data_IF_306063625766
#
_entry.id   IF_306063625766
#
_cell.length_a   1.000
_cell.length_b   1.000
_cell.length_c   1.000
_cell.angle_alpha   90.00
_cell.angle_beta   90.00
_cell.angle_gamma   90.00
#
_symmetry.space_group_name_H-M   'P 1'
#
loop_
_entity.id
_entity.type
_entity.pdbx_description
1 polymer ?
2 non-polymer ?
3 non-polymer ?
4 non-polymer ?
5 non-polymer ?
6 non-polymer ?
7 water ?
#
# COMPACT_ATOMS: atom_id res chain seq x y z
N UNK A 15 12.23 -10.50 9.76
CA UNK A 15 12.73 -9.17 10.04
C UNK A 15 11.77 -8.47 10.99
N UNK A 16 12.21 -7.37 11.60
CA UNK A 16 11.36 -6.59 12.52
C UNK A 16 10.28 -5.85 11.72
N UNK A 17 10.63 -5.30 10.51
CA UNK A 17 9.70 -4.58 9.63
C UNK A 17 9.57 -5.44 8.37
N UNK A 18 8.34 -5.82 8.00
CA UNK A 18 8.09 -6.54 6.74
C UNK A 18 7.14 -5.71 5.89
N UNK A 19 7.59 -5.34 4.70
CA UNK A 19 6.81 -4.48 3.80
C UNK A 19 6.60 -5.22 2.50
N UNK A 20 5.40 -5.17 1.93
CA UNK A 20 5.21 -5.67 0.57
C UNK A 20 4.72 -4.53 -0.29
N UNK A 21 4.91 -4.71 -1.59
CA UNK A 21 4.47 -3.70 -2.54
C UNK A 21 4.25 -4.40 -3.88
N UNK A 22 3.64 -3.66 -4.80
CA UNK A 22 3.35 -4.15 -6.15
C UNK A 22 3.78 -3.04 -7.09
N UNK A 23 4.41 -3.40 -8.19
CA UNK A 23 4.87 -2.47 -9.20
C UNK A 23 4.77 -3.14 -10.57
N UNK A 24 4.27 -2.41 -11.56
CA UNK A 24 4.12 -2.87 -12.93
C UNK A 24 4.56 -1.72 -13.82
N UNK A 25 5.66 -1.87 -14.53
CA UNK A 25 6.19 -0.83 -15.38
C UNK A 25 7.49 -0.28 -14.86
N UNK A 26 8.35 0.18 -15.79
CA UNK A 26 9.68 0.74 -15.51
C UNK A 26 9.58 1.92 -14.52
N UNK A 27 8.60 2.80 -14.75
CA UNK A 27 8.41 4.00 -13.91
C UNK A 27 8.10 3.58 -12.47
N UNK A 28 7.20 2.61 -12.28
CA UNK A 28 6.83 2.19 -10.92
C UNK A 28 7.90 1.35 -10.27
N UNK A 29 8.75 0.68 -11.07
CA UNK A 29 9.90 -0.05 -10.52
C UNK A 29 10.99 0.95 -10.06
N UNK A 30 11.18 2.02 -10.81
CA UNK A 30 12.11 3.10 -10.49
C UNK A 30 11.68 3.71 -9.13
N UNK A 31 10.38 3.97 -8.98
CA UNK A 31 9.86 4.54 -7.72
C UNK A 31 9.93 3.52 -6.59
N UNK A 32 9.73 2.22 -6.87
CA UNK A 32 9.81 1.18 -5.87
C UNK A 32 11.20 1.13 -5.24
N UNK A 33 12.24 1.27 -6.03
CA UNK A 33 13.59 1.27 -5.46
C UNK A 33 13.78 2.47 -4.52
N UNK A 34 13.26 3.61 -4.94
CA UNK A 34 13.29 4.84 -4.13
C UNK A 34 12.50 4.62 -2.82
N UNK A 35 11.33 4.03 -2.89
CA UNK A 35 10.55 3.74 -1.67
C UNK A 35 11.39 2.94 -0.71
N UNK A 36 12.06 1.87 -1.20
CA UNK A 36 12.85 1.00 -0.36
C UNK A 36 14.04 1.74 0.25
N UNK A 37 14.73 2.60 -0.52
CA UNK A 37 15.85 3.36 0.02
C UNK A 37 15.34 4.31 1.11
N UNK A 38 14.18 4.94 0.89
CA UNK A 38 13.61 5.83 1.90
C UNK A 38 13.26 5.13 3.23
N UNK A 39 12.73 3.90 3.19
CA UNK A 39 12.46 3.12 4.36
C UNK A 39 13.78 2.89 5.14
N UNK A 40 14.81 2.41 4.43
CA UNK A 40 16.05 2.03 5.11
C UNK A 40 16.84 3.28 5.63
N UNK A 41 16.68 4.44 5.04
CA UNK A 41 17.34 5.64 5.56
C UNK A 41 16.72 6.10 6.90
N UNK A 42 15.50 5.63 7.21
CA UNK A 42 14.75 6.07 8.40
C UNK A 42 14.56 5.03 9.46
N UNK A 43 15.29 3.92 9.41
CA UNK A 43 15.20 2.91 10.45
C UNK A 43 16.54 2.18 10.61
N UNK A 44 16.80 1.71 11.84
CA UNK A 44 17.92 0.83 12.16
C UNK A 44 17.39 -0.55 12.50
N UNK A 45 16.06 -0.76 12.42
CA UNK A 45 15.48 -2.06 12.67
C UNK A 45 15.70 -2.89 11.41
N UNK A 46 15.60 -4.21 11.53
CA UNK A 46 15.83 -5.08 10.37
C UNK A 46 14.59 -5.00 9.46
N UNK A 47 14.83 -5.01 8.12
CA UNK A 47 13.74 -4.92 7.15
C UNK A 47 13.81 -6.03 6.13
N UNK A 48 12.64 -6.57 5.78
CA UNK A 48 12.45 -7.52 4.67
C UNK A 48 11.35 -6.97 3.75
N UNK A 49 11.64 -6.88 2.44
CA UNK A 49 10.68 -6.46 1.41
C UNK A 49 10.16 -7.69 0.70
N UNK A 50 8.87 -7.75 0.45
CA UNK A 50 8.20 -8.85 -0.25
C UNK A 50 7.59 -8.31 -1.54
N UNK A 51 7.83 -8.99 -2.66
CA UNK A 51 7.34 -8.51 -3.95
C UNK A 51 6.33 -9.46 -4.60
N UNK A 52 5.32 -8.91 -5.29
CA UNK A 52 4.37 -9.68 -6.10
C UNK A 52 5.13 -9.89 -7.40
N UNK A 53 5.74 -11.05 -7.50
CA UNK A 53 6.71 -11.39 -8.51
C UNK A 53 6.29 -11.27 -9.98
N UNK A 54 5.11 -11.75 -10.31
CA UNK A 54 4.74 -11.88 -11.74
C UNK A 54 4.66 -10.57 -12.49
N UNK A 55 4.47 -9.43 -11.82
CA UNK A 55 4.40 -8.17 -12.51
C UNK A 55 5.74 -7.51 -12.79
N UNK A 56 6.81 -7.99 -12.15
CA UNK A 56 8.11 -7.36 -12.25
C UNK A 56 8.89 -7.72 -13.51
N UNK A 57 9.77 -6.83 -13.90
CA UNK A 57 10.64 -7.00 -15.08
C UNK A 57 11.82 -7.87 -14.69
N UNK A 58 12.44 -8.55 -15.66
CA UNK A 58 13.69 -9.28 -15.36
C UNK A 58 14.80 -8.35 -14.86
N UNK A 59 14.91 -7.15 -15.37
CA UNK A 59 15.94 -6.24 -14.90
C UNK A 59 15.79 -5.89 -13.43
N UNK A 60 14.55 -5.70 -12.96
CA UNK A 60 14.34 -5.35 -11.56
C UNK A 60 14.75 -6.48 -10.68
N UNK A 61 14.30 -7.69 -11.03
CA UNK A 61 14.57 -8.91 -10.27
C UNK A 61 16.06 -9.21 -10.24
N UNK A 62 16.81 -8.82 -11.27
CA UNK A 62 18.25 -9.00 -11.29
C UNK A 62 18.94 -7.99 -10.39
N UNK A 63 18.42 -6.75 -10.34
CA UNK A 63 19.03 -5.70 -9.55
C UNK A 63 18.73 -5.78 -8.04
N UNK A 64 17.61 -6.40 -7.65
CA UNK A 64 17.19 -6.41 -6.23
C UNK A 64 18.29 -6.98 -5.28
N UNK A 65 19.09 -8.02 -5.60
CA UNK A 65 20.18 -8.39 -4.66
C UNK A 65 21.23 -7.29 -4.43
N UNK A 66 21.47 -6.43 -5.42
CA UNK A 66 22.40 -5.30 -5.32
C UNK A 66 21.81 -4.24 -4.40
N UNK A 67 20.50 -3.95 -4.55
CA UNK A 67 19.83 -3.03 -3.64
C UNK A 67 19.91 -3.60 -2.22
N UNK A 68 19.62 -4.89 -2.05
CA UNK A 68 19.60 -5.57 -0.76
C UNK A 68 20.94 -5.49 -0.04
N UNK A 69 22.05 -5.70 -0.78
CA UNK A 69 23.38 -5.63 -0.19
C UNK A 69 23.81 -4.19 0.15
N UNK A 70 23.44 -3.19 -0.68
CA UNK A 70 23.81 -1.79 -0.46
C UNK A 70 23.05 -1.16 0.71
N UNK A 71 21.74 -1.42 0.76
CA UNK A 71 20.84 -0.85 1.77
C UNK A 71 20.65 -1.72 3.00
N UNK A 72 21.12 -2.96 2.95
CA UNK A 72 21.06 -3.86 4.08
C UNK A 72 19.71 -4.40 4.45
N UNK A 73 18.97 -4.95 3.47
CA UNK A 73 17.66 -5.55 3.71
C UNK A 73 17.62 -6.92 3.11
N UNK A 74 16.68 -7.73 3.55
CA UNK A 74 16.37 -9.05 3.02
C UNK A 74 15.19 -8.87 2.10
N UNK A 75 14.89 -9.89 1.28
CA UNK A 75 13.71 -9.85 0.41
C UNK A 75 13.23 -11.21 0.00
N UNK A 76 12.00 -11.29 -0.49
CA UNK A 76 11.40 -12.53 -1.00
C UNK A 76 10.37 -12.24 -2.09
N UNK A 77 10.35 -13.10 -3.10
CA UNK A 77 9.40 -13.00 -4.24
C UNK A 77 8.23 -13.90 -3.98
N UNK A 78 6.98 -13.42 -4.09
CA UNK A 78 5.80 -14.28 -3.91
C UNK A 78 5.06 -14.42 -5.26
N UNK A 79 4.84 -15.68 -5.75
CA UNK A 79 4.15 -15.96 -7.03
C UNK A 79 2.90 -16.74 -6.69
N UNK A 80 1.75 -16.08 -6.63
CA UNK A 80 0.48 -16.71 -6.26
C UNK A 80 -0.48 -16.61 -7.42
N UNK A 81 -1.03 -17.76 -7.84
CA UNK A 81 -1.92 -17.79 -8.99
C UNK A 81 -3.35 -17.46 -8.58
N UNK A 82 -4.03 -16.61 -9.39
CA UNK A 82 -5.42 -16.23 -9.15
C UNK A 82 -6.31 -17.47 -9.17
N UNK A 83 -7.04 -17.78 -8.08
CA UNK A 83 -7.91 -18.97 -8.06
C UNK A 83 -8.93 -18.98 -9.19
N UNK A 84 -9.09 -20.12 -9.87
CA UNK A 84 -10.03 -20.24 -11.01
C UNK A 84 -11.48 -19.89 -10.67
N UNK A 85 -11.94 -20.23 -9.46
CA UNK A 85 -13.32 -19.91 -9.08
C UNK A 85 -13.61 -18.41 -8.96
N UNK A 86 -12.59 -17.63 -8.58
CA UNK A 86 -12.71 -16.22 -8.22
C UNK A 86 -12.78 -15.33 -9.44
N UNK A 87 -13.78 -14.47 -9.52
CA UNK A 87 -13.99 -13.61 -10.69
C UNK A 87 -12.72 -12.89 -11.06
N UNK A 88 -12.25 -13.05 -12.30
CA UNK A 88 -11.00 -12.41 -12.78
C UNK A 88 -11.23 -10.97 -13.20
N UNK A 89 -10.15 -10.22 -13.34
CA UNK A 89 -10.19 -8.83 -13.77
C UNK A 89 -9.43 -8.73 -15.08
N UNK A 90 -10.15 -8.34 -16.16
CA UNK A 90 -9.51 -8.26 -17.47
C UNK A 90 -8.55 -7.04 -17.58
N UNK A 91 -8.79 -5.96 -16.81
CA UNK A 91 -7.93 -4.75 -16.80
C UNK A 91 -6.72 -5.02 -15.88
N UNK A 92 -5.46 -4.88 -16.39
CA UNK A 92 -4.26 -5.16 -15.60
C UNK A 92 -4.24 -4.35 -14.30
N UNK A 93 -4.64 -3.07 -14.35
CA UNK A 93 -4.71 -2.23 -13.15
C UNK A 93 -5.58 -2.86 -12.06
N UNK A 94 -6.75 -3.37 -12.43
CA UNK A 94 -7.67 -4.01 -11.51
C UNK A 94 -7.16 -5.35 -11.01
N UNK A 95 -6.43 -6.10 -11.83
CA UNK A 95 -5.85 -7.36 -11.41
C UNK A 95 -4.78 -7.07 -10.32
N UNK A 96 -3.96 -6.04 -10.53
CA UNK A 96 -2.93 -5.63 -9.56
C UNK A 96 -3.62 -5.18 -8.26
N UNK A 97 -4.72 -4.43 -8.34
CA UNK A 97 -5.49 -4.09 -7.13
C UNK A 97 -6.00 -5.35 -6.42
N UNK A 98 -6.46 -6.33 -7.16
CA UNK A 98 -6.87 -7.59 -6.53
C UNK A 98 -5.73 -8.26 -5.75
N UNK A 99 -4.50 -8.23 -6.28
CA UNK A 99 -3.36 -8.80 -5.59
C UNK A 99 -3.00 -8.04 -4.30
N UNK A 100 -3.37 -6.78 -4.20
CA UNK A 100 -3.08 -6.03 -2.96
C UNK A 100 -4.00 -6.46 -1.85
N UNK A 101 -5.27 -6.75 -2.14
CA UNK A 101 -6.26 -6.94 -1.11
C UNK A 101 -6.89 -8.32 -0.96
N UNK A 102 -6.91 -9.16 -1.99
CA UNK A 102 -7.63 -10.44 -1.90
C UNK A 102 -6.87 -11.61 -1.35
N UNK A 103 -5.53 -11.60 -1.25
CA UNK A 103 -4.72 -12.75 -0.92
C UNK A 103 -3.78 -12.54 0.28
N UNK A 104 -4.16 -11.69 1.23
CA UNK A 104 -3.26 -11.34 2.34
C UNK A 104 -2.90 -12.53 3.25
N UNK A 105 -3.80 -13.51 3.33
CA UNK A 105 -3.58 -14.74 4.10
C UNK A 105 -2.81 -15.82 3.38
N UNK A 106 -2.63 -15.73 2.06
CA UNK A 106 -1.96 -16.78 1.26
C UNK A 106 -0.64 -16.35 0.62
N UNK A 107 -0.36 -15.04 0.53
CA UNK A 107 0.89 -14.58 -0.03
C UNK A 107 2.11 -14.82 0.86
N UNK A 108 1.90 -14.79 2.18
CA UNK A 108 3.00 -14.80 3.14
C UNK A 108 3.01 -16.07 3.95
N UNK A 109 4.19 -16.44 4.46
CA UNK A 109 4.27 -17.67 5.25
C UNK A 109 3.56 -17.50 6.57
N UNK A 110 3.07 -18.61 7.13
CA UNK A 110 2.37 -18.64 8.41
C UNK A 110 3.27 -18.15 9.53
N UNK A 111 4.61 -18.23 9.39
CA UNK A 111 5.54 -17.77 10.41
C UNK A 111 5.61 -16.22 10.50
N UNK A 112 5.22 -15.49 9.42
CA UNK A 112 5.24 -14.02 9.43
C UNK A 112 3.97 -13.51 10.17
N UNK A 113 4.13 -12.69 11.21
CA UNK A 113 2.99 -12.19 11.97
C UNK A 113 2.40 -10.86 11.51
N UNK A 114 3.16 -10.05 10.79
CA UNK A 114 2.69 -8.72 10.36
C UNK A 114 3.39 -8.33 9.11
N UNK A 115 2.63 -7.62 8.21
CA UNK A 115 3.18 -7.07 6.99
C UNK A 115 2.48 -5.75 6.75
N UNK A 116 3.21 -4.86 6.10
CA UNK A 116 2.67 -3.55 5.77
C UNK A 116 2.72 -3.44 4.26
N UNK A 117 1.60 -2.98 3.67
CA UNK A 117 1.65 -2.62 2.26
C UNK A 117 2.08 -1.15 2.18
N UNK A 118 3.09 -0.83 1.39
CA UNK A 118 3.56 0.52 1.13
C UNK A 118 3.56 0.65 -0.39
N UNK A 119 2.91 1.69 -0.90
CA UNK A 119 2.80 1.87 -2.37
C UNK A 119 4.17 2.11 -2.98
N UNK A 120 4.33 1.64 -4.23
CA UNK A 120 5.59 1.75 -4.94
C UNK A 120 6.03 3.17 -5.16
N UNK A 121 5.06 4.09 -5.25
CA UNK A 121 5.34 5.50 -5.45
C UNK A 121 5.47 6.25 -4.14
N UNK A 122 5.60 5.58 -3.00
CA UNK A 122 5.70 6.31 -1.73
C UNK A 122 7.08 6.76 -1.37
N UNK A 123 7.14 7.82 -0.56
CA UNK A 123 8.38 8.28 0.05
C UNK A 123 8.15 8.18 1.58
N UNK A 124 8.97 7.38 2.25
CA UNK A 124 8.87 7.16 3.68
C UNK A 124 9.81 8.13 4.43
N UNK A 125 9.29 8.73 5.52
CA UNK A 125 10.02 9.72 6.33
C UNK A 125 9.87 9.38 7.81
N UNK A 126 9.81 8.12 8.12
CA UNK A 126 9.61 7.65 9.47
C UNK A 126 10.18 6.28 9.64
N UNK A 127 10.34 5.86 10.88
CA UNK A 127 10.75 4.53 11.23
C UNK A 127 9.51 3.67 11.12
N UNK A 128 9.49 2.78 10.12
CA UNK A 128 8.32 1.97 9.91
C UNK A 128 8.04 0.99 11.02
N UNK A 129 9.00 0.80 11.98
CA UNK A 129 8.69 -0.02 13.15
C UNK A 129 7.61 0.67 14.04
N UNK A 130 7.47 2.00 13.92
CA UNK A 130 6.38 2.65 14.69
C UNK A 130 5.01 2.16 14.23
N UNK A 131 4.87 1.78 12.93
CA UNK A 131 3.59 1.25 12.45
C UNK A 131 3.42 -0.20 12.92
N UNK A 132 4.54 -0.96 12.93
CA UNK A 132 4.52 -2.32 13.47
C UNK A 132 4.00 -2.26 14.92
N UNK A 133 4.45 -1.26 15.70
CA UNK A 133 4.04 -1.15 17.12
C UNK A 133 2.71 -0.45 17.39
N UNK A 134 2.08 0.14 16.36
CA UNK A 134 0.84 0.86 16.55
C UNK A 134 -0.27 -0.05 16.99
N UNK A 135 -1.04 0.30 18.04
CA UNK A 135 -2.10 -0.60 18.52
C UNK A 135 -3.25 -0.60 17.55
N UNK A 136 -3.73 -1.81 17.22
CA UNK A 136 -4.88 -1.95 16.33
C UNK A 136 -6.16 -2.31 17.02
N UNK A 137 -6.12 -2.46 18.35
CA UNK A 137 -7.29 -2.75 19.15
C UNK A 137 -8.11 -3.92 18.60
N UNK A 138 -7.43 -4.98 18.18
CA UNK A 138 -8.11 -6.15 17.63
C UNK A 138 -8.44 -6.11 16.17
N UNK A 139 -8.17 -5.00 15.44
CA UNK A 139 -8.47 -5.03 13.99
C UNK A 139 -7.40 -5.80 13.29
N UNK A 140 -7.80 -6.53 12.22
CA UNK A 140 -6.81 -7.24 11.43
C UNK A 140 -5.98 -6.39 10.48
N UNK A 141 -6.45 -5.12 10.24
CA UNK A 141 -5.64 -4.18 9.48
C UNK A 141 -6.00 -2.75 9.83
N UNK A 142 -5.05 -1.85 9.53
CA UNK A 142 -5.17 -0.41 9.77
C UNK A 142 -4.87 0.35 8.49
N UNK A 143 -5.70 1.37 8.23
CA UNK A 143 -5.53 2.24 7.07
C UNK A 143 -5.68 3.67 7.53
N UNK A 144 -5.03 4.61 6.83
CA UNK A 144 -5.22 6.02 7.13
C UNK A 144 -6.47 6.51 6.46
N UNK A 145 -7.13 7.53 7.04
CA UNK A 145 -8.28 8.11 6.35
C UNK A 145 -7.82 9.04 5.20
N UNK A 146 -8.73 9.26 4.27
CA UNK A 146 -8.55 10.28 3.25
C UNK A 146 -8.62 11.62 3.98
N UNK A 147 -7.68 12.52 3.62
CA UNK A 147 -7.63 13.84 4.21
C UNK A 147 -8.84 14.65 3.79
N UNK A 148 -9.35 15.49 4.71
CA UNK A 148 -10.35 16.52 4.41
C UNK A 148 -9.67 17.91 4.43
N UNK A 149 -8.38 18.01 4.80
CA UNK A 149 -7.72 19.29 5.05
C UNK A 149 -7.54 20.22 3.85
N UNK A 150 -7.47 19.70 2.61
CA UNK A 150 -7.39 20.59 1.42
C UNK A 150 -8.81 20.94 1.00
N UNK A 151 -9.33 22.06 1.54
CA UNK A 151 -10.73 22.46 1.36
C UNK A 151 -11.11 22.73 -0.10
N UNK A 152 -10.18 23.23 -0.92
CA UNK A 152 -10.46 23.52 -2.33
C UNK A 152 -10.74 22.27 -3.18
N UNK A 153 -10.39 21.06 -2.66
CA UNK A 153 -10.63 19.82 -3.37
C UNK A 153 -11.93 19.10 -2.99
N UNK A 154 -12.82 19.74 -2.20
CA UNK A 154 -14.08 19.11 -1.74
C UNK A 154 -14.98 18.52 -2.83
N UNK A 155 -15.03 19.18 -4.00
CA UNK A 155 -15.82 18.69 -5.13
C UNK A 155 -15.40 17.33 -5.65
N UNK A 156 -14.11 16.96 -5.46
CA UNK A 156 -13.56 15.68 -5.90
C UNK A 156 -13.61 14.58 -4.82
N UNK A 157 -14.02 14.91 -3.57
CA UNK A 157 -14.16 13.91 -2.50
C UNK A 157 -15.50 13.21 -2.71
N UNK A 158 -15.51 12.23 -3.62
CA UNK A 158 -16.73 11.49 -3.98
C UNK A 158 -17.40 10.77 -2.78
N UNK A 159 -16.59 10.38 -1.81
CA UNK A 159 -17.00 9.67 -0.60
C UNK A 159 -17.80 10.55 0.41
N UNK A 160 -17.82 11.87 0.22
CA UNK A 160 -18.53 12.80 1.10
C UNK A 160 -19.99 13.05 0.65
N UNK A 161 -20.41 12.50 -0.50
CA UNK A 161 -21.80 12.63 -0.97
C UNK A 161 -22.25 11.29 -1.60
N UNK A 162 -23.50 11.22 -2.04
CA UNK A 162 -24.02 10.05 -2.73
C UNK A 162 -23.96 8.72 -2.00
N UNK A 163 -23.64 7.64 -2.76
CA UNK A 163 -23.58 6.27 -2.25
C UNK A 163 -22.76 6.15 -0.96
N UNK A 164 -21.46 6.52 -1.04
CA UNK A 164 -20.54 6.38 0.09
C UNK A 164 -20.95 7.15 1.35
N UNK A 165 -21.44 8.38 1.22
CA UNK A 165 -21.84 9.13 2.42
C UNK A 165 -22.96 8.41 3.17
N UNK A 166 -23.89 7.82 2.42
CA UNK A 166 -25.00 7.07 3.04
C UNK A 166 -24.54 5.72 3.58
N UNK A 167 -23.68 5.01 2.84
CA UNK A 167 -23.16 3.70 3.25
C UNK A 167 -22.32 3.78 4.55
N UNK A 168 -21.40 4.76 4.60
CA UNK A 168 -20.43 4.88 5.69
C UNK A 168 -20.99 5.32 7.03
N UNK A 169 -22.13 6.03 7.06
CA UNK A 169 -22.77 6.45 8.32
C UNK A 169 -21.75 7.22 9.21
N UNK A 170 -20.96 8.08 8.58
CA UNK A 170 -19.95 8.88 9.28
C UNK A 170 -18.60 8.21 9.51
N UNK A 171 -18.43 6.94 9.12
CA UNK A 171 -17.14 6.26 9.23
C UNK A 171 -16.20 6.88 8.21
N UNK A 172 -14.90 6.84 8.45
CA UNK A 172 -13.97 7.33 7.43
C UNK A 172 -13.96 6.47 6.17
N UNK A 173 -13.65 7.13 5.05
CA UNK A 173 -13.35 6.50 3.80
C UNK A 173 -11.78 6.52 3.75
N UNK A 174 -11.19 5.34 3.86
CA UNK A 174 -9.76 5.13 3.98
C UNK A 174 -9.03 5.01 2.65
N UNK A 175 -7.80 5.55 2.59
CA UNK A 175 -6.96 5.45 1.40
C UNK A 175 -6.23 4.10 1.45
N UNK A 176 -6.03 3.44 0.31
CA UNK A 176 -5.38 2.12 0.27
C UNK A 176 -3.90 2.14 -0.14
N UNK A 177 -3.27 3.30 -0.12
CA UNK A 177 -1.87 3.43 -0.43
C UNK A 177 -0.93 2.79 0.59
N UNK A 178 -1.40 2.73 1.84
CA UNK A 178 -0.62 2.20 2.94
C UNK A 178 -1.55 1.47 3.88
N UNK A 179 -1.13 0.30 4.35
CA UNK A 179 -1.94 -0.36 5.36
C UNK A 179 -1.11 -1.41 6.08
N UNK A 180 -1.38 -1.53 7.37
CA UNK A 180 -0.74 -2.55 8.19
C UNK A 180 -1.69 -3.67 8.42
N UNK A 181 -1.16 -4.91 8.20
CA UNK A 181 -1.90 -6.12 8.33
C UNK A 181 -1.35 -7.01 9.47
N UNK A 182 -2.29 -7.19 10.51
CA UNK A 182 -2.28 -8.11 11.68
C UNK A 182 -3.01 -9.36 11.20
N UNK A 183 -2.19 -10.25 10.70
CA UNK A 183 -2.63 -11.48 10.09
C UNK A 183 -3.26 -12.46 11.08
N UNK A 184 -2.91 -12.42 12.38
CA UNK A 184 -3.53 -13.35 13.32
C UNK A 184 -5.00 -13.06 13.43
N UNK A 185 -5.34 -11.80 13.59
CA UNK A 185 -6.72 -11.37 13.71
C UNK A 185 -7.50 -11.49 12.40
N UNK A 186 -6.84 -11.18 11.28
CA UNK A 186 -7.43 -11.27 9.95
C UNK A 186 -7.84 -12.71 9.68
N UNK A 187 -6.95 -13.62 9.99
CA UNK A 187 -7.26 -15.05 9.83
C UNK A 187 -8.41 -15.47 10.77
N UNK A 188 -8.37 -15.04 12.05
CA UNK A 188 -9.38 -15.41 13.05
C UNK A 188 -10.79 -14.99 12.63
N UNK A 189 -10.89 -13.83 11.98
CA UNK A 189 -12.19 -13.33 11.57
C UNK A 189 -12.61 -13.80 10.20
N UNK A 190 -11.78 -14.65 9.52
CA UNK A 190 -11.95 -15.19 8.20
C UNK A 190 -12.09 -14.04 7.26
N UNK A 191 -11.35 -12.96 7.54
CA UNK A 191 -11.39 -11.75 6.78
C UNK A 191 -11.03 -11.98 5.35
N UNK A 192 -10.02 -12.82 5.10
CA UNK A 192 -9.56 -13.12 3.73
C UNK A 192 -10.51 -13.97 2.95
N UNK A 193 -10.72 -15.21 3.43
CA UNK A 193 -11.76 -16.04 2.79
C UNK A 193 -13.00 -15.16 2.66
N UNK A 194 -13.29 -14.32 3.67
CA UNK A 194 -14.43 -13.43 3.63
C UNK A 194 -14.31 -12.29 2.63
N UNK A 195 -13.12 -11.71 2.47
CA UNK A 195 -12.90 -10.66 1.49
C UNK A 195 -13.06 -11.27 0.09
N UNK A 196 -12.48 -12.48 -0.18
CA UNK A 196 -12.59 -13.12 -1.51
C UNK A 196 -14.06 -13.38 -1.84
N UNK A 197 -14.84 -13.87 -0.87
CA UNK A 197 -16.25 -14.15 -1.17
C UNK A 197 -17.09 -12.91 -1.42
N UNK A 198 -16.89 -11.84 -0.63
CA UNK A 198 -17.63 -10.61 -0.87
C UNK A 198 -17.23 -9.98 -2.18
N UNK A 199 -15.94 -9.97 -2.49
CA UNK A 199 -15.48 -9.42 -3.75
C UNK A 199 -16.13 -10.23 -4.92
N UNK A 200 -16.15 -11.58 -4.81
CA UNK A 200 -16.72 -12.38 -5.88
C UNK A 200 -18.17 -12.01 -6.14
N UNK A 201 -18.98 -11.89 -5.08
CA UNK A 201 -20.40 -11.53 -5.22
C UNK A 201 -20.59 -10.13 -5.76
N UNK A 202 -19.91 -9.15 -5.15
CA UNK A 202 -20.05 -7.75 -5.59
C UNK A 202 -19.60 -7.51 -7.03
N UNK A 203 -18.50 -8.13 -7.46
CA UNK A 203 -17.94 -7.90 -8.80
C UNK A 203 -18.78 -8.48 -9.96
N UNK A 204 -19.90 -9.18 -9.66
CA UNK A 204 -20.84 -9.64 -10.71
C UNK A 204 -21.45 -8.39 -11.40
N UNK A 205 -21.54 -7.28 -10.66
CA UNK A 205 -21.98 -5.99 -11.17
C UNK A 205 -20.70 -5.28 -11.64
N UNK A 206 -20.51 -4.99 -12.95
CA UNK A 206 -19.27 -4.32 -13.39
C UNK A 206 -19.14 -2.84 -12.95
N UNK A 207 -20.21 -2.21 -12.41
CA UNK A 207 -20.18 -0.84 -11.88
C UNK A 207 -19.71 -0.82 -10.41
N UNK A 208 -19.69 -1.98 -9.71
CA UNK A 208 -19.29 -2.06 -8.31
C UNK A 208 -17.77 -2.03 -8.15
N UNK A 209 -17.29 -1.63 -6.96
CA UNK A 209 -15.86 -1.62 -6.66
C UNK A 209 -15.03 -0.84 -7.70
N UNK A 210 -15.43 0.39 -8.02
CA UNK A 210 -14.66 1.20 -8.98
C UNK A 210 -13.15 1.30 -8.62
N UNK A 211 -12.86 1.47 -7.33
CA UNK A 211 -11.50 1.54 -6.81
C UNK A 211 -11.36 0.25 -6.00
N UNK A 212 -11.15 -0.87 -6.66
CA UNK A 212 -11.19 -2.21 -6.08
C UNK A 212 -10.45 -2.37 -4.72
N UNK A 213 -9.18 -2.04 -4.69
CA UNK A 213 -8.36 -2.19 -3.48
C UNK A 213 -8.81 -1.35 -2.29
N UNK A 214 -9.40 -0.20 -2.58
CA UNK A 214 -9.82 0.81 -1.62
C UNK A 214 -11.28 0.62 -1.21
N UNK A 215 -12.18 0.45 -2.20
CA UNK A 215 -13.60 0.24 -1.93
C UNK A 215 -13.88 -1.07 -1.16
N UNK A 216 -13.16 -2.15 -1.42
CA UNK A 216 -13.48 -3.42 -0.74
C UNK A 216 -13.27 -3.35 0.81
N UNK A 217 -12.12 -2.93 1.33
CA UNK A 217 -12.00 -2.82 2.79
C UNK A 217 -12.94 -1.78 3.38
N UNK A 218 -13.18 -0.64 2.68
CA UNK A 218 -14.09 0.37 3.16
C UNK A 218 -15.50 -0.18 3.25
N UNK A 219 -15.87 -1.05 2.28
CA UNK A 219 -17.19 -1.69 2.25
C UNK A 219 -17.33 -2.68 3.40
N UNK A 220 -16.28 -3.41 3.69
CA UNK A 220 -16.30 -4.44 4.72
C UNK A 220 -15.99 -3.97 6.17
N UNK A 221 -15.79 -2.68 6.39
CA UNK A 221 -15.32 -2.20 7.69
C UNK A 221 -16.31 -2.33 8.86
N UNK A 222 -17.60 -2.62 8.62
CA UNK A 222 -18.51 -2.88 9.73
C UNK A 222 -18.37 -4.35 10.24
N UNK A 223 -17.74 -5.25 9.46
CA UNK A 223 -17.60 -6.67 9.81
C UNK A 223 -16.16 -7.18 9.85
N UNK A 224 -15.20 -6.54 9.09
CA UNK A 224 -13.77 -6.84 9.16
C UNK A 224 -13.24 -5.47 9.58
N UNK A 225 -13.06 -5.26 10.88
CA UNK A 225 -12.70 -3.92 11.34
C UNK A 225 -11.43 -3.36 10.71
N UNK A 226 -11.44 -2.02 10.60
CA UNK A 226 -10.27 -1.22 10.22
C UNK A 226 -9.90 -0.37 11.44
N UNK A 227 -8.63 -0.43 11.81
CA UNK A 227 -8.10 0.51 12.80
C UNK A 227 -7.77 1.80 11.98
N UNK A 228 -8.47 2.90 12.22
CA UNK A 228 -8.17 4.14 11.49
C UNK A 228 -6.82 4.70 12.02
N UNK A 229 -5.82 4.72 11.18
CA UNK A 229 -4.51 5.20 11.59
C UNK A 229 -4.50 6.73 11.76
N UNK A 230 -3.59 7.21 12.59
CA UNK A 230 -3.32 8.67 12.63
C UNK A 230 -3.19 9.23 11.20
N UNK A 231 -3.79 10.37 10.96
CA UNK A 231 -3.76 10.99 9.65
C UNK A 231 -2.36 11.21 9.10
N UNK A 232 -1.40 11.43 9.97
CA UNK A 232 -0.03 11.64 9.56
C UNK A 232 0.61 10.44 8.92
N UNK A 233 0.01 9.25 9.05
CA UNK A 233 0.60 8.09 8.39
C UNK A 233 0.55 8.16 6.86
N UNK A 234 -0.35 8.94 6.25
CA UNK A 234 -0.41 9.01 4.80
C UNK A 234 -0.81 10.41 4.40
N UNK A 235 0.15 11.12 3.78
CA UNK A 235 -0.10 12.43 3.20
C UNK A 235 -0.02 12.38 1.69
N UNK A 236 -0.97 12.96 1.02
CA UNK A 236 -1.02 13.12 -0.45
C UNK A 236 -1.43 14.57 -0.71
N UNK A 237 -0.71 15.28 -1.56
CA UNK A 237 -1.05 16.66 -1.86
C UNK A 237 -2.44 16.87 -2.38
N UNK A 238 -2.96 15.95 -3.15
CA UNK A 238 -4.28 16.12 -3.69
C UNK A 238 -5.32 16.41 -2.62
N UNK A 239 -5.26 15.71 -1.49
CA UNK A 239 -6.28 15.78 -0.46
C UNK A 239 -5.84 16.51 0.79
N UNK A 240 -4.55 16.61 1.03
CA UNK A 240 -4.01 17.08 2.28
C UNK A 240 -3.37 18.43 2.16
N UNK A 241 -3.48 19.23 3.19
CA UNK A 241 -2.94 20.58 3.23
C UNK A 241 -1.42 20.61 3.22
N UNK A 242 -0.87 21.73 2.70
CA UNK A 242 0.56 21.95 2.74
C UNK A 242 1.07 21.99 4.16
N UNK A 243 0.24 22.57 5.09
CA UNK A 243 0.58 22.75 6.52
C UNK A 243 0.80 21.42 7.26
N UNK A 244 0.18 20.33 6.78
CA UNK A 244 0.35 19.03 7.45
C UNK A 244 1.47 18.24 6.85
N UNK A 245 2.12 18.72 5.76
CA UNK A 245 3.23 17.95 5.22
C UNK A 245 4.37 17.69 6.21
N UNK A 246 4.69 18.72 7.03
CA UNK A 246 5.79 18.62 7.97
C UNK A 246 5.62 17.51 9.02
N UNK A 247 4.38 17.12 9.27
CA UNK A 247 4.08 16.04 10.19
C UNK A 247 3.99 14.66 9.50
N UNK A 248 3.94 14.61 8.16
CA UNK A 248 3.73 13.37 7.42
C UNK A 248 4.79 12.37 7.65
N UNK A 249 4.38 11.15 7.99
CA UNK A 249 5.28 10.04 8.16
C UNK A 249 5.64 9.39 6.78
N UNK A 250 4.66 9.34 5.88
CA UNK A 250 4.85 8.82 4.53
C UNK A 250 4.07 9.70 3.61
N UNK A 251 4.53 9.72 2.33
CA UNK A 251 3.91 10.48 1.28
C UNK A 251 3.49 9.54 0.15
N UNK A 252 2.29 9.71 -0.38
CA UNK A 252 1.81 9.02 -1.56
C UNK A 252 1.72 10.05 -2.67
N UNK A 253 2.12 9.70 -3.90
CA UNK A 253 2.05 10.64 -5.04
C UNK A 253 0.77 10.41 -5.75
N UNK A 254 -0.36 10.55 -5.04
CA UNK A 254 -1.63 10.23 -5.64
C UNK A 254 -2.07 11.24 -6.70
N UNK A 255 -2.83 10.73 -7.67
CA UNK A 255 -3.30 11.53 -8.81
C UNK A 255 -4.13 12.69 -8.37
N UNK A 256 -3.92 13.83 -9.03
CA UNK A 256 -4.68 15.02 -8.76
C UNK A 256 -5.67 15.21 -9.92
N UNK A 257 -6.98 14.99 -9.69
CA UNK A 257 -7.96 15.08 -10.78
C UNK A 257 -8.17 16.50 -11.30
N UNK A 258 -7.77 17.53 -10.54
CA UNK A 258 -7.90 18.93 -10.95
C UNK A 258 -6.76 19.34 -11.87
N UNK A 259 -5.50 19.02 -11.51
CA UNK A 259 -4.33 19.43 -12.30
C UNK A 259 -3.88 18.42 -13.33
N UNK A 260 -4.10 17.12 -13.07
CA UNK A 260 -3.65 16.03 -13.92
C UNK A 260 -2.12 16.12 -14.12
N UNK A 261 -1.37 16.61 -13.10
CA UNK A 261 0.08 16.75 -13.19
C UNK A 261 0.78 15.42 -13.38
N UNK A 262 1.80 15.30 -14.26
CA UNK A 262 2.49 14.01 -14.41
C UNK A 262 3.16 13.50 -13.12
N UNK A 263 3.32 12.19 -13.05
CA UNK A 263 3.85 11.47 -11.88
C UNK A 263 5.25 11.91 -11.43
N UNK A 264 6.22 11.96 -12.37
CA UNK A 264 7.57 12.37 -12.02
C UNK A 264 7.64 13.86 -11.70
N UNK A 265 6.75 14.69 -12.28
CA UNK A 265 6.77 16.12 -11.94
C UNK A 265 6.32 16.28 -10.48
N UNK A 266 5.24 15.55 -10.07
CA UNK A 266 4.73 15.55 -8.67
C UNK A 266 5.86 15.14 -7.73
N UNK A 267 6.53 14.04 -8.02
CA UNK A 267 7.64 13.54 -7.20
C UNK A 267 8.75 14.59 -6.96
N UNK A 268 9.30 15.14 -8.04
CA UNK A 268 10.39 16.10 -7.92
C UNK A 268 9.96 17.39 -7.24
N UNK A 269 8.75 17.86 -7.53
CA UNK A 269 8.25 19.12 -6.98
C UNK A 269 7.91 19.03 -5.50
N UNK A 270 7.25 17.92 -5.10
CA UNK A 270 6.77 17.79 -3.73
C UNK A 270 7.79 17.32 -2.73
N UNK A 271 8.71 16.44 -3.14
CA UNK A 271 9.62 15.78 -2.24
C UNK A 271 11.06 16.16 -2.54
N UNK A 272 11.66 17.04 -1.73
CA UNK A 272 13.03 17.50 -2.04
C UNK A 272 14.11 16.42 -2.08
N UNK A 273 13.97 15.37 -1.28
CA UNK A 273 14.93 14.28 -1.20
C UNK A 273 14.73 13.21 -2.30
N UNK A 274 13.69 13.32 -3.13
CA UNK A 274 13.40 12.34 -4.18
C UNK A 274 14.54 12.22 -5.16
N UNK A 275 15.03 13.35 -5.68
CA UNK A 275 16.15 13.32 -6.65
C UNK A 275 17.39 12.72 -6.02
N UNK A 276 17.62 12.98 -4.71
CA UNK A 276 18.76 12.40 -3.99
C UNK A 276 18.71 10.85 -4.00
N UNK A 277 17.55 10.26 -3.70
CA UNK A 277 17.41 8.80 -3.71
C UNK A 277 17.54 8.26 -5.13
N UNK A 278 16.87 8.92 -6.09
CA UNK A 278 16.93 8.54 -7.51
C UNK A 278 18.38 8.52 -8.02
N UNK A 279 19.14 9.60 -7.75
CA UNK A 279 20.54 9.71 -8.17
C UNK A 279 21.47 8.69 -7.46
N UNK A 280 21.18 8.37 -6.20
CA UNK A 280 21.93 7.43 -5.39
C UNK A 280 21.75 6.00 -5.92
N UNK A 281 20.52 5.65 -6.29
CA UNK A 281 20.21 4.33 -6.85
C UNK A 281 20.84 4.21 -8.25
N UNK A 282 20.84 5.29 -9.04
CA UNK A 282 21.47 5.32 -10.37
C UNK A 282 23.00 5.23 -10.22
N UNK A 283 23.60 5.87 -9.17
CA UNK A 283 25.04 5.74 -8.91
C UNK A 283 25.39 4.28 -8.54
N UNK A 284 24.54 3.61 -7.71
CA UNK A 284 24.72 2.20 -7.35
C UNK A 284 24.65 1.32 -8.62
N UNK A 285 23.73 1.64 -9.54
CA UNK A 285 23.57 0.89 -10.79
C UNK A 285 24.83 1.00 -11.69
N UNK A 286 25.42 2.21 -11.80
CA UNK A 286 26.65 2.40 -12.58
C UNK A 286 27.87 1.73 -11.92
N UNK A 287 27.84 1.57 -10.58
CA UNK A 287 28.92 0.92 -9.81
C UNK A 287 28.90 -0.60 -10.07
N UNK A 288 27.69 -1.19 -10.10
CA UNK A 288 27.50 -2.62 -10.36
C UNK A 288 27.81 -2.94 -11.84
N UNK A 289 27.37 -2.06 -12.76
CA UNK A 289 27.55 -2.24 -14.21
C UNK A 289 29.03 -2.31 -14.64
N UNK A 290 29.90 -1.48 -14.03
CA UNK A 290 31.33 -1.46 -14.33
C UNK A 290 32.11 -2.36 -13.35
#
# INVERSE_FOLDING_TARGET
ETGEATKSVSKTEHAEINIFSVASGHLYERMLNIMMASVMHHTNHTVKFWFIEQFLSPSFKDFIPHMAAEYGFKYEMVTYKWPHWLRQQKEKQREIWGYKILFLDVLFPLSLDKVIFVDADQIVRTDMYDLVEHPLDGAPYGFAPMCDSRVEMEGYRFWKTGYWANYLKGKPYHISALYVVDLQRFRELAAGDRLRQQYHALSADPNSLANLDQDLPNHMQFTIPIATLPQEWLWCETWCSDETLKDARTIDLCNNPMTKEPKLDRARRQVPEWTKYDEEIAELARRVREGTKHHHHHH
#
